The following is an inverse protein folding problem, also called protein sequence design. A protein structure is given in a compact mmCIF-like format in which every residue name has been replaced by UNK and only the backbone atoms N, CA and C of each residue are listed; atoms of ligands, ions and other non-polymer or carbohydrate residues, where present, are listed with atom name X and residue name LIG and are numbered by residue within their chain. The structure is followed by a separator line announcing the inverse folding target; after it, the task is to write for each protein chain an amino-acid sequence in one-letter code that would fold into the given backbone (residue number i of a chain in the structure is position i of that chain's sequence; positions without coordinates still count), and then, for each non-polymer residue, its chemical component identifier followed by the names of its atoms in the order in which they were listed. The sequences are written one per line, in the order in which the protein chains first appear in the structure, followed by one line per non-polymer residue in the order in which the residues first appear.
data_IF_215538719961
#
_entry.id   IF_215538719961
#
_cell.length_a   1.000
_cell.length_b   1.000
_cell.length_c   1.000
_cell.angle_alpha   90.00
_cell.angle_beta   90.00
_cell.angle_gamma   90.00
#
_symmetry.space_group_name_H-M   'P 1'
#
loop_
_entity.id
_entity.type
_entity.pdbx_description
1 polymer ?
#
# COMPACT_ATOMS: atom_id res chain seq x y z
N UNK A 1 -13.62 -14.32 -14.92
CA UNK A 1 -12.89 -14.01 -13.99
C UNK A 1 -11.60 -14.65 -13.92
N UNK A 2 -10.32 -13.66 -14.01
CA UNK A 2 -9.11 -13.41 -14.19
C UNK A 2 -8.61 -14.71 -13.55
N UNK A 3 -8.09 -15.93 -13.71
CA UNK A 3 -7.08 -16.70 -12.50
C UNK A 3 -6.10 -15.97 -11.27
N UNK A 4 -5.93 -14.71 -11.58
CA UNK A 4 -5.84 -14.04 -10.35
C UNK A 4 -6.05 -13.84 -8.77
N UNK A 5 -7.81 -14.05 -8.87
CA UNK A 5 -8.73 -13.83 -7.90
C UNK A 5 -8.45 -14.68 -7.17
N UNK A 6 -8.62 -15.79 -7.85
CA UNK A 6 -8.35 -17.24 -7.15
C UNK A 6 -7.56 -17.21 -5.56
N UNK A 7 -6.45 -16.70 -5.40
CA UNK A 7 -5.35 -17.13 -4.65
C UNK A 7 -5.36 -15.77 -3.61
N UNK A 8 -6.14 -14.55 -4.04
CA UNK A 8 -6.52 -13.64 -2.93
C UNK A 8 -7.55 -14.16 -2.04
N UNK A 9 -8.70 -15.16 -2.15
CA UNK A 9 -9.86 -15.40 -1.57
C UNK A 9 -9.13 -16.35 -0.57
N UNK A 10 -8.38 -17.07 -0.20
CA UNK A 10 -7.48 -18.28 -0.04
C UNK A 10 -6.74 -17.44 1.90
N UNK A 11 -6.90 -16.16 1.63
CA UNK A 11 -6.06 -15.70 3.03
C UNK A 11 -7.69 -15.11 3.67
N UNK A 12 -7.56 -15.81 4.60
CA UNK A 12 -8.31 -15.44 5.58
C UNK A 12 -9.14 -14.09 5.90
N UNK A 13 -10.10 -14.45 6.51
CA UNK A 13 -11.08 -12.58 6.80
C UNK A 13 -10.13 -12.24 8.04
N UNK A 14 -10.08 -10.58 7.70
CA UNK A 14 -9.35 -10.01 8.73
C UNK A 14 -7.76 -10.88 8.74
N UNK A 15 -6.88 -11.67 8.43
CA UNK A 15 -6.09 -11.95 8.50
C UNK A 15 -4.59 -11.06 8.88
N UNK A 16 -4.53 -10.11 7.82
CA UNK A 16 -3.63 -8.81 8.45
C UNK A 16 -3.83 -8.30 9.38
N UNK A 17 -5.26 -7.81 9.96
CA UNK A 17 -5.54 -7.15 11.37
C UNK A 17 -5.25 -7.97 12.20
N UNK A 18 -5.32 -9.39 12.38
CA UNK A 18 -4.96 -10.25 13.39
C UNK A 18 -3.76 -10.00 13.49
N UNK A 19 -2.81 -10.63 12.60
CA UNK A 19 -1.52 -10.41 12.28
C UNK A 19 -0.48 -9.55 13.54
N UNK A 20 -1.43 -8.16 13.17
CA UNK A 20 -0.85 -7.22 13.78
C UNK A 20 -1.24 -6.63 15.14
N UNK A 21 -2.29 -7.58 16.08
CA UNK A 21 -2.61 -7.54 16.64
C UNK A 21 -2.17 -8.65 17.56
N UNK A 22 -1.84 -10.12 17.58
CA UNK A 22 -1.91 -11.13 18.24
C UNK A 22 -0.50 -11.97 17.60
N UNK A 23 -0.05 -11.58 16.24
CA UNK A 23 1.10 -12.37 15.26
C UNK A 23 2.25 -11.99 16.14
N UNK A 24 3.14 -13.72 15.61
CA UNK A 24 4.79 -13.18 15.56
C UNK A 24 5.55 -11.63 15.80
N UNK A 25 6.00 -11.22 16.70
CA UNK A 25 6.40 -10.12 16.96
C UNK A 25 7.20 -9.44 15.80
N UNK A 26 8.00 -10.25 14.60
CA UNK A 26 8.51 -9.83 13.41
C UNK A 26 7.52 -9.42 12.68
N UNK A 27 6.35 -10.17 12.50
CA UNK A 27 5.20 -9.46 11.71
C UNK A 27 4.56 -8.34 11.50
N UNK A 28 4.26 -8.22 13.10
CA UNK A 28 3.79 -7.18 13.61
C UNK A 28 4.85 -6.22 13.53
N UNK A 29 5.38 -6.29 13.20
CA UNK A 29 6.34 -4.79 13.33
C UNK A 29 6.62 -4.67 12.27
N UNK A 30 6.44 -5.64 11.16
CA UNK A 30 6.80 -5.63 9.85
C UNK A 30 5.38 -4.63 9.35
N UNK A 31 4.17 -5.27 9.73
CA UNK A 31 2.72 -4.41 9.32
C UNK A 31 2.86 -3.11 9.51
N UNK A 32 2.66 -3.40 10.66
CA UNK A 32 2.52 -1.91 11.92
C UNK A 32 3.87 -0.59 10.93
N UNK A 33 4.91 -0.66 10.97
CA UNK A 33 5.72 -0.65 10.54
C UNK A 33 5.44 0.21 8.87
N UNK A 34 4.76 -1.17 8.08
CA UNK A 34 4.48 -0.26 6.80
C UNK A 34 3.27 0.60 6.62
N UNK A 35 2.39 0.21 7.80
CA UNK A 35 1.08 1.13 7.30
C UNK A 35 1.75 2.74 8.11
N UNK A 36 2.34 2.71 9.53
CA UNK A 36 2.96 4.34 9.41
C UNK A 36 3.79 5.08 8.73
N UNK A 37 4.90 4.17 7.82
CA UNK A 37 5.74 4.70 6.84
C UNK A 37 4.65 5.62 5.49
N UNK A 38 3.75 4.36 5.22
CA UNK A 38 2.74 5.14 4.47
C UNK A 38 2.14 6.22 4.67
N UNK A 39 1.39 6.00 6.29
CA UNK A 39 0.86 7.39 6.66
C UNK A 39 1.87 8.85 6.90
N UNK A 40 3.19 8.76 7.40
CA UNK A 40 3.73 9.50 7.68
C UNK A 40 4.54 9.90 6.48
N UNK A 41 4.39 9.65 5.02
CA UNK A 41 4.38 9.91 3.94
C UNK A 41 3.58 11.34 3.36
N UNK A 42 2.42 10.46 3.43
CA UNK A 42 1.48 11.85 2.96
C UNK A 42 1.69 13.32 3.96
N UNK A 43 1.27 14.37 2.75
CA UNK A 43 1.39 15.67 3.95
C UNK A 43 0.60 16.15 5.16
N UNK A 44 1.36 16.72 5.46
CA UNK A 44 0.84 17.29 7.08
C UNK A 44 -0.38 17.99 6.90
N UNK A 45 -1.58 18.09 8.03
CA UNK A 45 -2.64 18.74 8.28
C UNK A 45 -3.39 17.84 8.20
N UNK A 46 -4.74 18.75 8.65
CA UNK A 46 -5.76 17.98 9.06
C UNK A 46 -6.90 18.12 8.19
N UNK A 47 -8.22 17.57 8.19
CA UNK A 47 -9.26 17.26 7.15
C UNK A 47 -8.92 17.00 5.68
N UNK A 48 -7.87 16.09 5.46
CA UNK A 48 -7.37 15.74 4.38
C UNK A 48 -9.10 14.25 4.32
N UNK A 49 -9.01 14.07 2.74
CA UNK A 49 -9.62 13.31 1.82
C UNK A 49 -8.49 12.06 2.05
N UNK A 50 -8.79 11.08 2.18
CA UNK A 50 -7.77 9.67 2.10
C UNK A 50 -8.75 8.36 1.26
N UNK A 51 -7.99 7.93 0.32
CA UNK A 51 -8.49 6.82 -0.71
C UNK A 51 -7.45 5.61 -0.78
N UNK A 52 -7.83 4.66 -0.12
CA UNK A 52 -6.80 3.39 0.08
C UNK A 52 -7.65 2.24 -0.86
N UNK A 53 -6.48 1.75 -2.26
CA UNK A 53 -6.96 0.98 -3.33
C UNK A 53 -6.12 -0.21 -2.78
N UNK A 54 -7.32 -1.14 -2.96
CA UNK A 54 -6.79 -2.47 -2.42
C UNK A 54 -6.77 -2.52 -1.07
N UNK A 55 -7.69 -2.15 -0.36
CA UNK A 55 -7.70 -2.14 1.25
C UNK A 55 -7.59 -3.04 2.04
N UNK A 56 -7.63 -4.05 1.28
CA UNK A 56 -8.31 -5.56 2.19
C UNK A 56 -9.41 -5.34 3.04
N UNK A 57 -8.80 -5.96 4.31
CA UNK A 57 -9.81 -5.82 5.78
C UNK A 57 -9.68 -4.54 6.41
N UNK A 58 -8.99 -3.28 5.70
CA UNK A 58 -8.95 -1.96 6.38
C UNK A 58 -8.02 -1.51 6.80
N UNK A 59 -6.52 -2.80 7.02
CA UNK A 59 -5.89 -2.11 8.36
C UNK A 59 -5.10 -0.84 8.13
N UNK A 60 -4.80 -0.21 6.93
CA UNK A 60 -3.78 0.97 7.06
C UNK A 60 -5.23 1.60 7.73
N UNK A 61 -6.20 2.01 6.99
CA UNK A 61 -7.42 3.19 7.83
C UNK A 61 -7.76 2.92 9.16
N UNK A 62 -7.95 1.61 9.97
CA UNK A 62 -7.75 1.65 10.76
C UNK A 62 -7.24 2.34 12.09
N UNK A 63 -5.79 2.74 11.18
CA UNK A 63 -4.46 2.96 12.05
C UNK A 63 -4.08 4.69 11.74
N UNK A 64 -5.53 5.49 10.50
CA UNK A 64 -4.78 6.30 10.26
C UNK A 64 -6.29 7.50 11.19
N UNK A 65 -5.76 8.54 11.72
CA UNK A 65 -6.05 9.24 12.37
C UNK A 65 -7.30 10.33 11.60
N UNK A 66 -8.69 10.08 12.24
CA UNK A 66 -9.61 10.37 11.97
C UNK A 66 -9.27 12.51 11.93
N UNK A 67 -8.83 13.32 12.78
CA UNK A 67 -8.47 13.93 12.53
C UNK A 67 -7.91 15.03 11.47
N UNK A 68 -6.52 14.69 11.15
CA UNK A 68 -5.97 14.55 9.95
C UNK A 68 -6.52 13.89 9.09
N UNK A 69 -7.63 12.98 8.86
CA UNK A 69 -8.10 12.34 7.57
C UNK A 69 -9.82 12.29 8.19
N UNK A 70 -10.29 13.42 7.94
CA UNK A 70 -11.46 13.62 7.82
C UNK A 70 -12.64 12.84 7.17
N UNK A 71 -12.36 12.33 5.79
CA UNK A 71 -12.94 11.59 5.06
C UNK A 71 -11.77 10.21 4.85
N UNK A 72 -12.52 9.20 5.06
CA UNK A 72 -11.38 8.18 5.06
C UNK A 72 -12.36 7.17 4.04
N UNK A 73 -12.07 6.56 2.76
CA UNK A 73 -12.54 5.46 2.03
C UNK A 73 -11.97 4.54 1.30
N UNK A 74 -11.71 3.03 2.02
CA UNK A 74 -11.45 1.85 1.46
C UNK A 74 -11.91 1.02 0.61
N UNK A 75 -11.60 0.72 -0.45
CA UNK A 75 -11.76 0.33 -1.45
C UNK A 75 -11.13 -1.31 -1.80
N UNK A 76 -12.06 -2.94 -2.29
CA UNK A 76 -11.48 -4.02 -2.65
C UNK A 76 -12.24 -4.76 -3.41
N UNK A 77 -11.81 -5.77 -3.95
CA UNK A 77 -12.41 -6.33 -4.81
C UNK A 77 -13.36 -7.35 -3.80
N UNK A 78 -12.40 -7.53 -2.97
CA UNK A 78 -13.23 -8.47 -1.95
C UNK A 78 -14.14 -8.25 -1.11
N UNK A 79 -15.40 -8.45 -1.10
CA UNK A 79 -16.70 -8.36 -0.57
C UNK A 79 -16.62 -8.77 0.67
N UNK A 80 -15.99 -9.85 1.23
CA UNK A 80 -16.04 -10.56 2.38
C UNK A 80 -14.78 -9.78 3.35
N UNK A 81 -13.47 -9.55 2.96
CA UNK A 81 -12.71 -8.43 3.04
C UNK A 81 -14.01 -7.33 3.91
N UNK A 82 -14.18 -6.40 2.56
CA UNK A 82 -14.81 -5.02 2.62
C UNK A 82 -15.88 -5.62 4.04
N UNK A 83 -16.92 -6.40 4.06
CA UNK A 83 -17.78 -6.74 5.04
C UNK A 83 -17.15 -6.24 6.43
N UNK A 84 -16.06 -6.99 6.85
CA UNK A 84 -15.47 -7.11 8.10
C UNK A 84 -14.41 -5.85 8.51
N UNK A 85 -13.59 -5.08 7.21
CA UNK A 85 -13.71 -3.98 7.14
C UNK A 85 -14.67 -2.62 7.75
N UNK A 86 -15.43 -2.97 7.04
CA UNK A 86 -16.79 -1.91 7.72
C UNK A 86 -17.75 -2.27 9.08
N UNK A 87 -17.69 -3.51 9.60
CA UNK A 87 -18.00 -3.78 10.84
C UNK A 87 -16.88 -3.58 12.33
N UNK A 88 -15.81 -3.76 12.15
CA UNK A 88 -14.83 -3.43 12.30
C UNK A 88 -14.03 -2.62 12.63
N UNK A 89 -14.04 -1.47 12.14
CA UNK A 89 -13.35 -0.36 11.77
C UNK A 89 -14.33 0.88 10.77
N UNK A 90 -15.41 0.69 10.46
CA UNK A 90 -16.83 1.69 9.61
C UNK A 90 -16.82 2.89 11.30
N UNK A 91 -17.00 4.04 10.21
CA UNK A 91 -17.20 5.49 11.11
C UNK A 91 -17.97 6.37 10.37
N UNK A 92 -18.36 7.39 10.95
CA UNK A 92 -19.27 8.13 10.02
C UNK A 92 -18.21 8.96 8.96
N UNK A 93 -16.91 8.72 9.49
CA UNK A 93 -15.76 9.17 8.04
C UNK A 93 -14.49 8.63 7.45
N UNK A 94 -14.92 7.32 7.99
CA UNK A 94 -14.97 6.07 7.53
C UNK A 94 -15.60 5.07 6.71
N UNK A 95 -15.33 4.77 5.48
CA UNK A 95 -16.49 3.96 4.49
C UNK A 95 -15.64 2.66 4.11
N UNK A 96 -15.78 1.41 3.75
CA UNK A 96 -15.40 0.83 3.21
C UNK A 96 -16.60 0.38 1.43
N UNK A 97 -15.90 0.19 0.79
CA UNK A 97 -16.69 -0.03 -0.74
C UNK A 97 -16.30 -1.30 -1.62
N UNK A 98 -17.13 -2.38 -1.94
CA UNK A 98 -16.53 -3.03 -3.25
C UNK A 98 -16.71 -2.54 -4.60
N UNK A 99 -15.65 -2.58 -4.77
CA UNK A 99 -15.16 -2.12 -6.31
C UNK A 99 -15.28 -3.97 -7.24
N UNK A 100 -15.72 -3.57 -8.73
CA UNK A 100 -15.75 -4.92 -9.25
C UNK A 100 -14.40 -4.93 -9.92
N UNK A 101 -13.84 -3.64 -10.19
CA UNK A 101 -12.04 -3.98 -10.50
C UNK A 101 -12.10 -2.35 -10.91
N UNK A 102 -10.42 -2.42 -10.90
CA UNK A 102 -9.76 -0.87 -10.69
C UNK A 102 -10.73 -0.40 -11.82
N UNK A 103 -11.26 -0.34 -13.26
CA UNK A 103 -11.80 0.34 -13.86
C UNK A 103 -13.29 1.05 -13.10
N UNK A 104 -14.25 0.43 -12.01
CA UNK A 104 -14.47 1.37 -11.55
C UNK A 104 -14.33 2.65 -10.42
N UNK A 105 -13.09 2.79 -10.62
CA UNK A 105 -12.24 3.69 -9.59
C UNK A 105 -12.78 4.78 -10.02
N UNK A 106 -12.95 5.53 -11.11
CA UNK A 106 -13.41 6.97 -11.70
C UNK A 106 -14.81 7.32 -11.15
N UNK A 107 -16.14 6.20 -11.03
CA UNK A 107 -17.22 6.35 -10.26
C UNK A 107 -16.68 6.45 -9.00
N UNK A 108 -16.44 6.41 -8.40
CA UNK A 108 -15.95 7.10 -6.96
C UNK A 108 -16.02 8.69 -6.39
N UNK A 109 -16.97 9.03 -5.50
CA UNK A 109 -17.15 10.26 -4.92
C UNK A 109 -15.21 10.79 -4.61
N UNK A 110 -15.33 11.60 -5.28
CA UNK A 110 -13.88 12.47 -5.24
C UNK A 110 -13.99 13.96 -5.02
N UNK A 111 -13.37 15.10 -5.14
CA UNK A 111 -11.46 14.59 -4.96
C UNK A 111 -11.01 13.89 -3.97
N UNK A 112 -10.13 13.46 -3.48
CA UNK A 112 -9.24 13.24 -2.86
C UNK A 112 -7.68 13.98 -2.84
N UNK A 113 -7.28 13.92 -1.20
CA UNK A 113 -5.95 14.43 -0.84
C UNK A 113 -4.80 13.51 -1.42
N UNK A 114 -5.17 12.54 -0.29
CA UNK A 114 -4.43 11.45 -0.66
C UNK A 114 -4.88 10.23 -1.17
N UNK A 115 -4.34 9.17 -1.99
CA UNK A 115 -4.36 7.73 -2.28
C UNK A 115 -3.53 7.29 -1.91
N UNK A 116 -3.51 5.59 -1.35
CA UNK A 116 -2.57 4.63 -1.45
C UNK A 116 -2.87 3.77 -1.78
N UNK A 117 -1.77 3.05 -2.70
CA UNK A 117 -1.82 1.49 -2.90
C UNK A 117 -0.96 0.49 -2.64
N UNK A 118 -1.13 -0.45 -1.74
CA UNK A 118 0.00 -0.83 -0.33
C UNK A 118 -0.04 -2.30 -1.39
N UNK A 119 1.18 -2.81 -1.75
CA UNK A 119 1.23 -4.01 -1.84
C UNK A 119 0.21 -4.51 -3.23
N UNK A 120 -0.02 -3.59 -3.89
CA UNK A 120 -0.69 -4.15 -4.92
C UNK A 120 -0.65 -4.23 -6.00
N UNK A 121 0.72 -3.21 -6.50
CA UNK A 121 1.08 -3.27 -8.10
C UNK A 121 2.05 -4.51 -8.64
N UNK A 122 2.22 -5.21 -7.28
CA UNK A 122 2.76 -6.47 -7.92
C UNK A 122 1.92 -7.88 -8.27
N UNK A 123 0.59 -7.59 -8.14
CA UNK A 123 -0.47 -8.73 -8.06
C UNK A 123 -1.42 -8.19 -9.17
N UNK A 124 -1.02 -7.49 -9.96
CA UNK A 124 -1.69 -6.92 -11.37
C UNK A 124 -1.04 -6.91 -12.50
N UNK A 125 -2.15 -6.72 -13.70
CA UNK A 125 -1.09 -6.68 -14.70
C UNK A 125 -0.81 -5.37 -15.21
N UNK A 126 0.33 -4.94 -16.07
CA UNK A 126 0.78 -3.99 -16.48
C UNK A 126 0.01 -2.95 -16.86
N UNK A 127 -1.55 -3.19 -17.87
CA UNK A 127 -2.90 -2.98 -17.87
C UNK A 127 -3.70 -2.41 -16.86
N UNK A 128 -3.59 -3.29 -15.96
CA UNK A 128 -4.23 -2.35 -14.15
C UNK A 128 -3.70 -1.60 -13.98
N UNK A 129 -2.01 -1.86 -14.04
CA UNK A 129 -1.45 -0.92 -13.91
C UNK A 129 -1.99 0.96 -13.92
N UNK A 130 -1.83 0.20 -15.68
CA UNK A 130 -2.17 1.94 -16.16
C UNK A 130 -3.56 2.32 -15.72
N UNK A 131 -4.57 1.25 -15.56
CA UNK A 131 -5.98 1.67 -15.17
C UNK A 131 -6.01 2.03 -13.77
N UNK A 132 -4.94 1.92 -12.92
CA UNK A 132 -4.97 2.52 -11.46
C UNK A 132 -4.16 3.65 -11.48
N UNK A 133 -3.48 3.64 -12.51
CA UNK A 133 -2.51 5.19 -12.24
C UNK A 133 -3.73 6.34 -12.96
N UNK A 134 -4.70 6.00 -14.04
CA UNK A 134 -5.65 7.07 -14.74
C UNK A 134 -6.66 6.70 -13.31
N UNK A 135 -7.11 6.35 -13.02
CA UNK A 135 -8.49 6.73 -12.36
C UNK A 135 -7.74 7.37 -10.69
N UNK A 136 -6.68 6.92 -10.23
CA UNK A 136 -6.02 7.88 -9.33
C UNK A 136 -6.07 9.10 -9.99
N UNK A 137 -5.41 9.16 -11.00
CA UNK A 137 -5.10 11.07 -11.14
C UNK A 137 -6.19 11.64 -11.47
N UNK A 138 -7.68 10.94 -11.92
CA UNK A 138 -8.67 11.18 -11.70
C UNK A 138 -9.24 11.79 -10.98
N UNK A 139 -9.36 10.63 -9.75
CA UNK A 139 -10.14 10.97 -8.32
C UNK A 139 -8.92 11.87 -7.30
N UNK A 140 -7.65 12.24 -7.56
CA UNK A 140 -7.01 13.04 -6.78
C UNK A 140 -7.18 14.63 -6.91
N UNK A 141 -7.21 15.45 -5.99
CA UNK A 141 -7.13 17.19 -6.21
C UNK A 141 -5.73 17.66 -6.88
N UNK A 142 -6.03 17.77 -8.12
CA UNK A 142 -5.08 18.27 -8.79
C UNK A 142 -4.12 19.34 -8.78
N UNK A 143 -3.31 19.26 -8.83
CA UNK A 143 -1.91 19.72 -8.40
C UNK A 143 -1.30 19.66 -6.92
N UNK A 144 -2.09 19.26 -5.93
CA UNK A 144 -2.07 18.92 -4.49
C UNK A 144 -1.69 17.75 -4.34
N UNK A 145 -2.96 16.98 -5.18
CA UNK A 145 -2.89 15.42 -4.49
C UNK A 145 -1.99 14.47 -4.42
N UNK A 146 -1.84 13.25 -3.70
CA UNK A 146 -0.91 12.66 -3.06
C UNK A 146 -1.00 11.10 -3.29
N UNK A 147 -0.37 10.84 -4.27
CA UNK A 147 -0.53 9.05 -4.42
C UNK A 147 0.87 8.51 -3.50
N UNK A 148 0.51 7.47 -2.99
CA UNK A 148 1.57 6.70 -1.85
C UNK A 148 1.18 5.62 -2.70
N UNK A 149 2.18 4.58 -3.46
CA UNK A 149 2.32 3.37 -3.32
C UNK A 149 3.77 2.60 -2.45
N UNK A 150 3.26 0.94 -2.34
CA UNK A 150 4.26 0.33 -1.99
C UNK A 150 4.46 -0.85 -2.98
N UNK A 151 5.67 -1.54 -2.87
CA UNK A 151 5.51 -2.77 -3.37
C UNK A 151 6.88 -3.71 -2.53
N UNK A 152 7.23 -4.98 -2.81
CA UNK A 152 7.77 -5.91 -2.12
C UNK A 152 9.52 -5.27 -3.15
N UNK A 153 10.80 -5.09 -2.67
CA UNK A 153 11.75 -5.01 -3.38
C UNK A 153 12.53 -6.38 -3.72
N UNK A 154 12.52 -6.38 -4.83
CA UNK A 154 13.19 -8.01 -5.22
C UNK A 154 14.99 -7.48 -5.61
N UNK A 155 15.33 -6.48 -4.90
CA UNK A 155 16.94 -6.17 -5.01
C UNK A 155 17.30 -6.19 -3.72
N UNK A 156 16.57 -7.11 -2.65
CA UNK A 156 16.88 -7.11 -1.28
C UNK A 156 16.60 -8.19 -0.72
N UNK A 157 16.73 -8.45 0.19
CA UNK A 157 16.86 -9.81 1.50
C UNK A 157 15.45 -10.21 0.95
N UNK A 158 14.72 -9.63 0.50
CA UNK A 158 13.02 -10.00 0.11
C UNK A 158 12.95 -11.68 -0.59
N UNK A 159 13.27 -12.03 -1.82
CA UNK A 159 13.35 -13.32 -2.24
C UNK A 159 13.58 -14.28 -1.79
N UNK A 160 14.86 -13.99 -0.84
CA UNK A 160 15.09 -15.13 0.25
C UNK A 160 13.97 -15.34 1.74
N UNK A 161 13.35 -14.37 1.67
CA UNK A 161 12.24 -13.94 2.64
C UNK A 161 10.63 -14.72 2.11
N UNK A 162 10.78 -14.28 1.00
CA UNK A 162 9.49 -15.11 0.25
C UNK A 162 9.77 -16.72 0.28
N UNK A 163 10.80 -17.29 -0.19
CA UNK A 163 11.12 -18.12 -0.41
C UNK A 163 11.14 -19.40 1.22
N UNK A 164 11.33 -18.75 2.14
CA UNK A 164 11.37 -19.32 3.64
C UNK A 164 9.39 -18.67 4.47
N UNK A 165 9.21 -17.66 3.61
CA UNK A 165 7.40 -17.82 4.34
C UNK A 165 7.04 -18.89 3.56
N UNK A 166 6.81 -19.40 1.86
CA UNK A 166 5.99 -20.18 0.92
C UNK A 166 6.41 -21.65 2.01
N UNK A 167 7.54 -21.91 2.46
CA UNK A 167 8.45 -23.10 3.25
C UNK A 167 7.36 -23.21 4.59
N UNK A 168 6.97 -22.52 5.39
CA UNK A 168 7.01 -22.48 6.25
C UNK A 168 5.01 -21.88 6.30
N UNK A 169 4.60 -21.35 5.68
CA UNK A 169 3.29 -20.79 5.76
C UNK A 169 2.66 -21.54 4.33
N UNK A 170 1.05 -21.60 5.21
CA UNK A 170 -0.10 -22.14 4.48
C UNK A 170 -0.09 -21.57 3.19
N UNK A 171 0.43 -20.18 2.69
CA UNK A 171 0.04 -19.23 2.08
C UNK A 171 1.74 -19.34 1.09
N UNK A 172 1.28 -19.64 -0.25
CA UNK A 172 2.19 -19.46 -1.73
C UNK A 172 2.36 -18.14 -1.83
N UNK A 173 3.12 -17.39 -1.87
CA UNK A 173 3.48 -15.84 -2.11
C UNK A 173 4.04 -15.96 -3.73
N UNK A 174 5.03 -16.91 -3.96
CA UNK A 174 5.20 -16.48 -5.16
C UNK A 174 4.57 -16.83 -6.41
N UNK A 175 3.35 -17.37 -6.52
CA UNK A 175 2.19 -17.57 -7.71
C UNK A 175 1.41 -16.18 -7.92
N UNK A 176 1.57 -15.51 -6.77
CA UNK A 176 0.72 -14.55 -6.37
C UNK A 176 1.45 -12.76 -6.90
N UNK A 177 2.59 -12.87 -7.31
CA UNK A 177 3.54 -11.71 -7.79
C UNK A 177 3.92 -12.06 -9.37
N UNK A 178 2.55 -11.13 -10.26
CA UNK A 178 2.96 -11.37 -11.18
C UNK A 178 3.85 -10.19 -11.71
N UNK A 179 4.13 -9.05 -11.39
CA UNK A 179 5.15 -8.14 -11.46
C UNK A 179 6.35 -7.74 -10.65
N UNK A 180 7.46 -8.68 -10.40
CA UNK A 180 8.67 -8.06 -9.46
C UNK A 180 9.10 -6.52 -9.73
N UNK A 181 9.39 -5.74 -8.72
CA UNK A 181 10.10 -4.67 -9.31
C UNK A 181 11.25 -4.43 -8.00
N UNK A 182 12.39 -3.56 -8.20
CA UNK A 182 13.04 -3.41 -7.77
C UNK A 182 13.55 -1.95 -7.57
N UNK A 183 14.54 -1.46 -6.87
CA UNK A 183 14.45 0.22 -6.42
C UNK A 183 14.80 0.90 -7.49
N UNK A 184 16.01 -0.11 -8.23
CA UNK A 184 16.56 0.75 -9.56
C UNK A 184 15.93 0.80 -10.51
N UNK A 185 14.74 -0.28 -10.94
CA UNK A 185 14.17 0.29 -11.89
C UNK A 185 12.33 0.53 -11.51
N UNK A 186 12.23 0.14 -10.58
CA UNK A 186 10.97 0.77 -10.51
C UNK A 186 10.39 1.80 -11.09
N UNK A 187 11.16 2.71 -11.43
CA UNK A 187 10.52 4.19 -12.22
C UNK A 187 10.77 4.19 -13.38
N UNK A 188 11.42 3.24 -14.02
CA UNK A 188 11.75 3.24 -15.48
C UNK A 188 10.63 1.92 -16.18
N UNK A 189 10.31 0.93 -15.18
CA UNK A 189 9.60 0.14 -15.41
C UNK A 189 7.84 0.77 -15.17
N UNK A 190 7.57 1.50 -14.53
CA UNK A 190 6.25 2.23 -14.29
C UNK A 190 6.22 2.89 -15.60
N UNK A 191 7.26 3.82 -15.84
CA UNK A 191 6.80 4.65 -17.18
C UNK A 191 6.97 3.90 -18.64
N UNK A 192 7.38 2.30 -18.37
CA UNK A 192 6.94 1.26 -19.78
C UNK A 192 5.14 1.07 -19.64
N UNK A 193 4.71 1.18 -18.29
CA UNK A 193 3.57 0.45 -18.55
C UNK A 193 2.37 1.51 -18.05
N UNK A 194 2.77 3.21 -18.05
CA UNK A 194 2.09 3.76 -18.08
C UNK A 194 2.75 5.00 -18.83
N UNK A 195 2.63 5.14 -20.07
CA UNK A 195 3.13 5.96 -20.78
C UNK A 195 2.84 7.94 -20.63
N UNK A 196 1.43 8.06 -19.90
CA UNK A 196 0.83 8.96 -19.50
C UNK A 196 1.58 9.60 -18.10
N UNK A 197 2.24 8.61 -16.83
CA UNK A 197 2.53 9.44 -15.82
C UNK A 197 2.88 9.94 -15.28
N UNK A 198 4.16 10.37 -16.02
CA UNK A 198 4.95 11.93 -16.07
C UNK A 198 3.88 13.16 -16.11
N UNK A 199 2.85 12.70 -16.86
CA UNK A 199 2.23 13.79 -17.37
C UNK A 199 0.79 14.01 -16.29
N UNK A 200 0.69 12.73 -15.89
CA UNK A 200 -0.48 12.94 -14.77
C UNK A 200 0.22 13.05 -13.09
N UNK A 201 1.55 12.69 -12.62
CA UNK A 201 2.31 12.91 -11.51
C UNK A 201 3.69 13.52 -11.98
N UNK A 202 3.72 13.84 -10.79
CA UNK A 202 5.29 14.15 -10.63
C UNK A 202 6.46 13.16 -9.82
N UNK A 203 7.19 12.88 -9.56
CA UNK A 203 8.06 11.83 -8.74
C UNK A 203 8.43 12.61 -7.57
N UNK A 204 8.01 12.53 -6.34
CA UNK A 204 8.62 13.41 -4.89
C UNK A 204 9.62 12.40 -4.22
N UNK A 205 9.02 11.16 -3.95
CA UNK A 205 10.04 10.34 -3.18
C UNK A 205 9.86 8.93 -3.63
N UNK A 206 10.90 7.77 -4.12
CA UNK A 206 11.19 6.92 -4.14
C UNK A 206 12.35 6.38 -3.34
N UNK A 207 11.94 5.65 -2.12
CA UNK A 207 12.87 4.86 -0.69
C UNK A 207 12.30 3.59 -1.02
N UNK A 208 13.41 3.26 -0.05
CA UNK A 208 13.22 1.77 0.58
C UNK A 208 13.13 1.59 2.12
N UNK A 209 12.15 0.70 2.80
CA UNK A 209 12.07 0.59 4.20
C UNK A 209 12.08 -1.01 4.57
N UNK A 210 12.21 -1.61 5.65
CA UNK A 210 12.34 -2.61 6.54
C UNK A 210 13.49 -3.31 6.27
N UNK A 211 14.51 -3.01 6.36
CA UNK A 211 16.19 -3.33 6.34
C UNK A 211 16.34 -4.23 7.57
N UNK A 212 16.42 -4.11 8.62
CA UNK A 212 16.82 -4.37 9.56
C UNK A 212 15.31 -4.23 11.24
N UNK A 213 15.02 -3.54 10.73
CA UNK A 213 13.92 -2.92 11.90
C UNK A 213 13.03 -4.17 12.31
N UNK A 214 11.99 -4.66 11.17
CA UNK A 214 11.33 -5.58 11.78
C UNK A 214 12.00 -6.57 12.82
N UNK A 215 12.98 -7.08 11.99
CA UNK A 215 13.54 -8.17 13.10
C UNK A 215 14.44 -8.11 14.19
N UNK A 216 14.29 -6.90 14.64
CA UNK A 216 14.79 -6.21 16.13
C UNK A 216 13.19 -6.31 16.93
N UNK A 217 12.22 -6.46 16.67
CA UNK A 217 10.82 -7.00 17.64
C UNK A 217 11.32 -7.85 18.44
N UNK A 218 11.66 -8.91 18.31
CA UNK A 218 12.10 -10.07 19.32
C UNK A 218 12.87 -9.33 20.60
N UNK A 219 13.57 -8.92 20.29
CA UNK A 219 14.53 -8.26 21.37
C UNK A 219 13.90 -7.06 21.95
N UNK A 220 13.93 -5.77 21.00
CA UNK A 220 13.65 -4.20 21.34
C UNK A 220 12.07 -4.62 21.82
N UNK A 221 11.01 -5.53 21.64
CA UNK A 221 9.52 -5.34 21.60
C UNK A 221 8.98 -4.59 20.00
N UNK A 222 7.63 -4.86 19.81
CA UNK A 222 6.91 -4.38 18.62
C UNK A 222 7.27 -2.79 18.38
N UNK A 223 6.61 -2.20 19.73
CA UNK A 223 6.21 -1.00 19.66
C UNK A 223 7.72 0.10 19.22
N UNK A 224 8.91 -0.55 19.91
CA UNK A 224 10.40 0.30 20.37
C UNK A 224 11.12 -0.45 18.74
N UNK A 225 10.41 -1.34 17.78
CA UNK A 225 11.40 -1.61 16.50
C UNK A 225 10.51 -0.40 15.91
N UNK A 226 9.36 -0.72 15.93
CA UNK A 226 8.50 0.18 14.83
C UNK A 226 8.52 1.80 15.00
N UNK A 227 9.06 1.89 16.36
CA UNK A 227 9.34 3.17 15.93
C UNK A 227 10.71 3.84 15.58
N UNK A 228 11.76 3.28 15.85
CA UNK A 228 13.02 3.08 15.96
C UNK A 228 13.06 3.13 14.02
N UNK A 229 12.51 2.26 13.45
CA UNK A 229 11.81 2.24 12.13
C UNK A 229 11.23 3.52 11.29
N UNK A 230 10.42 4.18 12.08
CA UNK A 230 9.64 5.11 11.50
C UNK A 230 10.68 6.72 12.05
N UNK A 231 10.99 6.37 13.04
CA UNK A 231 12.12 7.83 12.59
C UNK A 231 13.58 7.58 11.77
N UNK A 232 13.65 6.37 10.84
CA UNK A 232 14.75 6.30 9.82
C UNK A 232 14.16 7.63 8.63
N UNK A 233 15.15 7.84 8.24
CA UNK A 233 14.51 9.74 7.50
C UNK A 233 13.91 8.53 6.25
N UNK A 234 13.02 9.32 5.29
CA UNK A 234 13.36 9.08 3.93
C UNK A 234 13.96 9.35 2.98
N UNK A 235 15.36 9.53 3.63
CA UNK A 235 16.76 9.91 2.52
C UNK A 235 17.37 9.14 1.65
N UNK A 236 17.68 9.60 0.93
CA UNK A 236 18.11 8.46 0.05
C UNK A 236 19.39 7.68 0.05
N UNK A 237 20.62 7.76 1.43
CA UNK A 237 21.55 7.34 1.53
C UNK A 237 21.09 6.24 2.09
N UNK A 238 19.95 5.35 2.80
CA UNK A 238 19.75 3.92 3.66
C UNK A 238 19.24 2.60 2.68
N UNK A 239 19.57 3.06 1.20
CA UNK A 239 18.84 2.59 0.33
C UNK A 239 19.02 1.92 -0.67
N UNK A 240 19.43 1.09 -1.66
CA UNK A 240 18.49 0.05 -2.68
C UNK A 240 17.81 -0.78 -1.56
N UNK A 241 18.82 -1.52 -0.49
CA UNK A 241 18.29 -2.69 -0.16
C UNK A 241 17.14 -3.20 0.86
N UNK A 242 16.31 -1.91 1.26
CA UNK A 242 15.11 -2.29 2.42
C UNK A 242 14.13 -3.33 1.89
N UNK A 243 13.53 -3.81 2.40
CA UNK A 243 12.23 -5.31 1.78
C UNK A 243 11.27 -4.73 1.31
N UNK A 244 11.00 -3.49 1.42
CA UNK A 244 9.77 -2.96 0.66
C UNK A 244 10.52 -1.74 -0.01
N UNK A 245 9.77 -1.32 -1.14
CA UNK A 245 9.65 0.10 -1.99
C UNK A 245 8.71 0.64 -1.69
N UNK A 246 8.98 2.24 -1.19
CA UNK A 246 7.91 3.30 -0.51
C UNK A 246 7.91 4.37 -1.72
N UNK A 247 7.01 4.33 -2.85
CA UNK A 247 6.96 5.84 -3.47
C UNK A 247 5.63 6.35 -3.46
N UNK A 248 6.15 8.03 -3.25
CA UNK A 248 5.21 9.30 -3.63
C UNK A 248 5.22 9.82 -4.74
N UNK A 249 4.06 10.18 -4.94
CA UNK A 249 3.60 10.70 -6.40
C UNK A 249 2.76 11.81 -6.35
N UNK A 250 3.08 13.18 -6.56
CA UNK A 250 1.99 14.47 -6.32
C UNK A 250 1.05 14.42 -7.71
N UNK A 251 0.40 14.74 -8.01
CA UNK A 251 -0.85 14.83 -9.68
C UNK A 251 -0.23 15.92 -9.76
N UNK A 252 -0.05 16.31 -10.79
CA UNK A 252 0.22 17.50 -11.92
C UNK A 252 -1.18 18.09 -11.90
N UNK A 253 -0.96 19.32 -12.29
CA UNK A 253 -2.86 20.64 -12.78
C UNK A 253 -3.15 19.74 -14.01
N UNK A 254 -2.35 18.75 -15.01
CA UNK A 254 -2.66 18.32 -16.06
C UNK A 254 -3.84 17.46 -16.41
N UNK A 255 -4.96 17.55 -17.29
CA UNK A 255 -6.09 16.90 -17.07
C UNK A 255 -5.32 14.95 -17.53
N UNK A 256 -6.60 14.37 -17.50
CA UNK A 256 -6.52 13.05 -17.43
C UNK A 256 -6.53 12.58 -19.42
#
# INVERSE_FOLDING_TARGET
MSDSTKDLTEIPIGHYHRVMESGNPIRRAWHLLKFRRVLDAFPPGPGLALLDIGCFAGSLLSLADETRFSRQLGVDILPEQIRFATEHFGTDRRHFETIRSLQDLPSLDGPFDCASAIELIEHVTPEEIRTLFRGVATLLTRGTGSFILSTPNYLSTWPALELGLNRFSDVDYSEQHITRFNRLTVKSRLRRMVPELERWFRWDLVTTTHLLTPFAAPVLGVERAVQAGSSVPHSRWFMPFGNLILMRLTRTAEPV
#
